data_IF_892059087820
#
_entry.id   IF_892059087820
#
_cell.length_a   1.000
_cell.length_b   1.000
_cell.length_c   1.000
_cell.angle_alpha   90.00
_cell.angle_beta   90.00
_cell.angle_gamma   90.00
#
_symmetry.space_group_name_H-M   'P 1'
#
loop_
_entity.id
_entity.type
_entity.pdbx_description
1 polymer ?
#
# COMPACT_ATOMS: atom_id res chain seq x y z
N UNK A 1 1.19 -10.72 7.08
CA UNK A 1 0.19 -10.43 7.96
C UNK A 1 -0.34 -9.31 7.22
N UNK A 2 -1.73 -9.59 6.60
CA UNK A 2 -2.72 -9.16 5.94
C UNK A 2 -4.04 -8.04 6.84
N UNK A 3 -4.20 -6.52 6.31
CA UNK A 3 -4.59 -5.65 6.90
C UNK A 3 -5.82 -5.75 6.36
N UNK A 4 -7.32 -5.71 7.20
CA UNK A 4 -8.30 -4.66 6.19
C UNK A 4 -8.51 -3.22 6.48
N UNK A 5 -8.32 -2.48 5.40
CA UNK A 5 -8.27 -0.41 5.94
C UNK A 5 -10.10 -0.31 6.20
N UNK A 6 -10.75 -1.23 5.39
CA UNK A 6 -12.19 -1.24 6.03
C UNK A 6 -12.74 -1.15 7.41
N UNK A 7 -12.62 -2.51 8.08
CA UNK A 7 -12.77 -2.30 9.40
C UNK A 7 -11.56 -2.99 10.57
N UNK A 8 -10.51 -2.37 9.70
CA UNK A 8 -9.17 -2.50 10.94
C UNK A 8 -8.90 -3.79 11.30
N UNK A 9 -9.19 -4.85 10.79
CA UNK A 9 -8.72 -6.01 11.55
C UNK A 9 -7.35 -6.74 11.08
N UNK A 10 -6.10 -7.17 11.46
CA UNK A 10 -5.95 -7.95 10.84
C UNK A 10 -6.20 -9.52 10.78
N UNK A 11 -5.69 -10.18 9.65
CA UNK A 11 -6.16 -10.93 8.71
C UNK A 11 -5.16 -11.98 7.86
N UNK A 12 -5.31 -13.25 8.24
CA UNK A 12 -4.28 -14.07 6.92
C UNK A 12 -4.65 -14.73 5.75
N UNK A 13 -6.22 -14.19 5.58
CA UNK A 13 -7.04 -14.28 4.38
C UNK A 13 -6.93 -13.06 3.45
N UNK A 14 -6.81 -13.27 1.71
CA UNK A 14 -6.87 -11.93 0.96
C UNK A 14 -8.18 -11.09 1.18
N UNK A 15 -9.24 -12.08 1.61
CA UNK A 15 -10.59 -11.39 1.78
C UNK A 15 -10.33 -11.49 3.56
N UNK A 16 -11.46 -10.07 3.64
CA UNK A 16 -11.88 -10.38 4.93
C UNK A 16 -13.28 -10.68 5.42
N UNK A 17 -13.06 -11.41 6.77
CA UNK A 17 -14.11 -12.49 6.99
C UNK A 17 -15.27 -11.81 7.45
N UNK A 18 -15.31 -10.40 7.38
CA UNK A 18 -16.03 -10.07 8.25
C UNK A 18 -16.74 -8.63 7.24
N UNK A 19 -16.37 -7.81 6.87
CA UNK A 19 -16.20 -6.87 5.72
C UNK A 19 -16.41 -7.20 4.01
N UNK A 20 -16.31 -8.23 4.18
CA UNK A 20 -15.82 -8.93 2.44
C UNK A 20 -14.60 -8.06 1.29
N UNK A 21 -13.84 -7.12 2.09
CA UNK A 21 -13.14 -6.43 1.32
C UNK A 21 -11.78 -7.12 1.04
N UNK A 22 -11.13 -6.86 0.00
CA UNK A 22 -9.75 -6.97 -0.16
C UNK A 22 -8.79 -6.75 0.62
N UNK A 23 -7.68 -7.61 1.80
CA UNK A 23 -6.98 -6.97 2.83
C UNK A 23 -5.31 -7.16 2.25
N UNK A 24 -4.66 -5.87 2.53
CA UNK A 24 -3.46 -5.70 2.09
C UNK A 24 -2.17 -6.02 2.79
N UNK A 25 -1.00 -6.35 2.45
CA UNK A 25 0.55 -6.67 3.56
C UNK A 25 0.34 -4.81 4.65
N UNK A 26 0.35 -5.18 5.51
CA UNK A 26 0.47 -3.93 5.97
C UNK A 26 2.06 -3.34 6.20
N UNK A 27 3.42 -4.06 6.03
CA UNK A 27 4.29 -3.87 6.14
C UNK A 27 4.49 -3.06 5.17
N UNK A 28 5.86 -2.13 5.43
CA UNK A 28 6.08 -1.02 4.76
C UNK A 28 6.98 -1.71 3.52
N UNK A 29 6.89 -1.42 1.99
CA UNK A 29 8.38 -1.87 1.37
C UNK A 29 9.78 -1.70 2.14
N UNK A 30 10.86 -3.11 1.39
CA UNK A 30 11.56 -2.66 1.73
C UNK A 30 12.64 -1.54 1.43
N UNK A 31 13.27 -0.74 2.51
CA UNK A 31 13.79 0.56 1.78
C UNK A 31 15.92 0.07 1.78
N UNK A 32 15.79 0.52 0.14
CA UNK A 32 17.57 0.33 -0.02
C UNK A 32 18.08 1.51 -0.59
N UNK A 33 19.44 2.02 0.32
CA UNK A 33 19.94 3.25 0.47
C UNK A 33 20.24 3.73 -1.03
N UNK A 34 20.35 2.70 -2.42
CA UNK A 34 20.93 3.24 -3.30
C UNK A 34 19.40 3.54 -3.47
N UNK A 35 18.20 2.89 -3.37
CA UNK A 35 17.58 3.81 -4.28
C UNK A 35 17.05 3.97 -5.76
N UNK A 36 17.62 2.98 -6.49
CA UNK A 36 17.98 2.60 -7.94
C UNK A 36 16.86 3.30 -8.53
N UNK A 37 15.63 3.04 -8.12
CA UNK A 37 13.94 3.45 -9.25
C UNK A 37 13.50 4.44 -8.35
N UNK A 38 14.28 5.51 -7.71
CA UNK A 38 13.56 6.61 -6.45
C UNK A 38 13.68 7.51 -7.48
N UNK A 39 14.26 7.89 -8.62
CA UNK A 39 13.90 9.17 -9.49
C UNK A 39 12.47 8.60 -10.20
N UNK A 40 11.87 7.95 -10.75
CA UNK A 40 10.62 7.25 -10.65
C UNK A 40 9.34 7.12 -9.80
N UNK A 41 9.94 6.60 -8.93
CA UNK A 41 9.12 6.54 -7.46
C UNK A 41 8.70 8.19 -7.56
N UNK A 42 9.45 9.38 -7.11
CA UNK A 42 9.30 11.03 -7.23
C UNK A 42 8.38 11.20 -8.35
N UNK A 43 8.52 11.32 -9.71
CA UNK A 43 8.46 11.14 -10.56
C UNK A 43 6.38 11.19 -10.73
N UNK A 44 6.14 9.83 -10.50
CA UNK A 44 4.45 9.20 -10.62
C UNK A 44 4.06 9.92 -9.29
N UNK A 45 4.47 10.31 -7.95
CA UNK A 45 4.15 10.41 -6.91
C UNK A 45 3.68 12.39 -7.02
N UNK A 46 4.67 12.77 -7.80
CA UNK A 46 4.39 14.18 -8.38
C UNK A 46 3.27 14.15 -9.46
N UNK A 47 3.10 13.21 -10.27
CA UNK A 47 2.12 13.26 -11.43
C UNK A 47 0.75 13.26 -10.46
N UNK A 48 0.47 12.29 -10.01
CA UNK A 48 -0.52 11.40 -9.13
C UNK A 48 -0.79 12.95 -7.87
N UNK A 49 -0.19 13.74 -7.27
CA UNK A 49 -0.43 15.00 -6.94
C UNK A 49 -1.04 15.94 -7.50
N UNK A 50 -0.37 15.99 -8.82
CA UNK A 50 -1.02 17.15 -9.42
C UNK A 50 -2.22 16.70 -10.17
N UNK A 51 -2.53 15.84 -10.70
CA UNK A 51 -4.06 15.14 -10.65
C UNK A 51 -4.71 14.88 -9.79
N UNK A 52 -4.70 14.67 -8.57
CA UNK A 52 -5.80 14.75 -7.18
C UNK A 52 -5.88 16.78 -6.94
N UNK A 53 -5.29 17.56 -7.78
CA UNK A 53 -5.74 18.99 -7.34
C UNK A 53 -6.75 19.62 -8.45
#
# INVERSE_FOLDING_TARGET
>A
MKYCYKCKRYTLKDICPVCGERTYKKEPPRFSPQDKYGKYRRMLKREELIWKK
#
